data_IF_693379844265
#
_entry.id   IF_693379844265
#
_cell.length_a   1.000
_cell.length_b   1.000
_cell.length_c   1.000
_cell.angle_alpha   90.00
_cell.angle_beta   90.00
_cell.angle_gamma   90.00
#
_symmetry.space_group_name_H-M   'P 1'
#
loop_
_entity.id
_entity.type
_entity.pdbx_description
1 polymer ?
#
# COMPACT_ATOMS: atom_id res chain seq x y z
N UNK A 1 3.93 17.54 -32.13
CA UNK A 1 2.91 18.05 -31.37
C UNK A 1 3.04 17.85 -29.95
N UNK A 2 3.70 19.07 -29.39
CA UNK A 2 4.53 19.25 -27.98
C UNK A 2 3.17 19.21 -27.23
N UNK A 3 2.77 18.55 -26.18
CA UNK A 3 1.99 18.71 -25.07
C UNK A 3 2.98 18.98 -23.66
N UNK A 4 2.16 19.63 -22.86
CA UNK A 4 3.09 20.30 -21.74
C UNK A 4 3.49 19.48 -21.12
N UNK A 5 4.91 19.72 -20.44
CA UNK A 5 4.98 18.91 -19.16
C UNK A 5 4.27 19.81 -17.95
N UNK A 6 2.63 18.87 -17.90
CA UNK A 6 2.46 19.33 -16.20
C UNK A 6 3.48 19.03 -15.18
N UNK A 7 4.54 19.65 -14.32
CA UNK A 7 4.93 19.48 -13.38
C UNK A 7 3.53 19.59 -12.40
N UNK A 8 3.24 18.23 -11.97
CA UNK A 8 2.28 17.70 -10.54
C UNK A 8 3.06 17.69 -9.21
N UNK A 9 3.47 19.02 -8.98
CA UNK A 9 3.72 19.29 -7.58
C UNK A 9 2.98 18.29 -6.59
N UNK A 10 2.62 17.14 -6.49
CA UNK A 10 2.33 16.73 -5.72
C UNK A 10 2.66 16.46 -4.46
N UNK A 11 2.47 17.66 -3.67
CA UNK A 11 2.77 17.71 -2.39
C UNK A 11 1.78 16.13 -1.81
N UNK A 12 3.19 15.37 -1.88
CA UNK A 12 2.43 14.24 -0.67
C UNK A 12 1.67 14.95 0.59
N UNK A 13 0.79 14.83 0.14
CA UNK A 13 -0.63 15.03 1.70
C UNK A 13 -0.20 13.54 2.12
N UNK A 14 0.85 12.35 2.38
CA UNK A 14 0.77 11.81 3.35
C UNK A 14 0.35 12.29 4.03
N UNK A 15 -0.69 11.45 4.72
CA UNK A 15 -1.17 11.95 6.31
C UNK A 15 -0.21 11.62 7.19
N UNK A 16 0.67 12.50 7.72
CA UNK A 16 1.75 11.66 8.65
C UNK A 16 1.04 10.82 8.97
N UNK A 17 1.32 9.70 9.82
CA UNK A 17 0.91 8.84 10.75
C UNK A 17 0.89 9.84 11.74
N UNK A 18 0.20 10.14 12.54
CA UNK A 18 0.05 10.39 14.22
C UNK A 18 0.79 9.53 14.49
N UNK A 19 2.08 10.17 14.79
CA UNK A 19 3.67 8.97 15.30
C UNK A 19 2.97 9.00 16.36
N UNK A 20 2.12 7.52 16.52
CA UNK A 20 1.25 6.61 17.65
C UNK A 20 2.45 7.00 18.86
N UNK A 21 1.47 7.95 20.04
CA UNK A 21 2.46 8.42 21.00
C UNK A 21 2.80 6.50 21.50
N UNK A 22 3.89 6.89 21.24
CA UNK A 22 4.64 5.68 21.87
C UNK A 22 4.63 6.17 23.60
N UNK A 23 3.72 5.58 24.08
CA UNK A 23 3.32 5.46 25.86
C UNK A 23 4.71 5.11 26.31
N UNK A 24 5.56 6.25 26.53
CA UNK A 24 7.04 5.79 26.69
C UNK A 24 6.78 5.82 28.75
N UNK A 25 6.23 4.36 28.69
CA UNK A 25 6.07 4.15 30.61
C UNK A 25 7.77 3.76 31.47
N UNK A 26 7.81 5.09 31.66
CA UNK A 26 9.17 5.19 32.35
C UNK A 26 9.45 4.43 33.54
N UNK A 27 9.22 3.09 33.32
CA UNK A 27 10.06 2.03 34.37
C UNK A 27 10.85 1.36 33.76
N UNK A 28 12.23 1.59 35.09
CA UNK A 28 13.51 1.27 35.18
C UNK A 28 14.22 -0.76 35.05
N UNK A 29 13.04 -1.25 34.20
CA UNK A 29 12.52 -2.67 33.95
C UNK A 29 12.52 -2.77 32.31
N UNK A 30 13.56 -2.27 31.59
CA UNK A 30 12.92 -2.36 30.38
C UNK A 30 12.19 -3.72 29.49
N UNK A 31 11.07 -4.09 30.04
CA UNK A 31 10.34 -5.25 28.91
C UNK A 31 9.66 -4.27 27.63
N UNK A 32 10.53 -4.51 26.70
CA UNK A 32 9.88 -3.99 25.22
C UNK A 32 8.10 -4.00 25.24
N UNK A 33 7.27 -3.13 24.95
CA UNK A 33 6.15 -3.16 24.58
C UNK A 33 5.55 -3.65 23.61
N UNK A 34 4.76 -4.97 23.73
CA UNK A 34 4.10 -5.47 22.41
C UNK A 34 2.63 -4.66 22.19
N UNK A 35 2.32 -4.33 20.93
CA UNK A 35 1.43 -3.56 20.62
C UNK A 35 0.01 -4.13 19.83
N UNK A 36 -0.19 -4.68 20.68
CA UNK A 36 -1.22 -5.77 19.84
C UNK A 36 -3.22 -5.04 19.09
N UNK A 37 -2.91 -3.70 19.26
CA UNK A 37 -4.01 -3.08 18.83
C UNK A 37 -3.70 -2.32 17.39
N UNK A 38 -2.88 -2.54 16.95
CA UNK A 38 -2.76 -2.41 15.53
C UNK A 38 -3.33 -3.15 14.70
N UNK A 39 -4.46 -2.95 13.99
CA UNK A 39 -5.16 -3.40 12.60
C UNK A 39 -4.14 -2.93 10.94
N UNK A 40 -3.23 -2.40 11.06
CA UNK A 40 -2.55 -2.81 9.80
C UNK A 40 -1.86 -3.78 10.02
N UNK A 41 -1.68 -5.43 9.27
CA UNK A 41 -0.36 -6.14 9.29
C UNK A 41 1.10 -5.82 9.20
N UNK A 42 1.27 -5.33 8.10
CA UNK A 42 2.20 -4.27 7.08
C UNK A 42 3.18 -4.10 8.50
N UNK A 43 2.82 -3.63 9.32
CA UNK A 43 3.72 -2.97 10.69
C UNK A 43 4.41 -4.10 11.05
N UNK A 44 4.19 -5.83 10.53
CA UNK A 44 4.96 -7.14 11.58
C UNK A 44 5.78 -7.23 10.41
N UNK A 45 6.75 -7.38 10.53
CA UNK A 45 8.12 -8.51 9.45
C UNK A 45 7.45 -9.48 8.83
N UNK A 46 6.51 -10.27 9.92
CA UNK A 46 6.23 -11.54 9.48
C UNK A 46 4.72 -11.76 8.21
N UNK A 47 4.39 -10.69 8.32
CA UNK A 47 2.93 -10.45 7.37
C UNK A 47 3.80 -9.65 6.29
N UNK A 48 4.27 -10.25 5.52
CA UNK A 48 4.56 -9.94 3.39
C UNK A 48 3.52 -10.59 2.64
N UNK A 49 3.53 -9.40 1.87
CA UNK A 49 3.07 -9.72 0.67
C UNK A 49 3.60 -10.50 -0.08
N UNK A 50 2.77 -11.61 -0.66
CA UNK A 50 3.18 -12.84 -1.26
C UNK A 50 4.17 -12.61 -2.35
N UNK A 51 5.33 -13.23 -3.11
CA UNK A 51 6.16 -12.80 -4.07
C UNK A 51 5.21 -13.14 -5.61
N UNK A 52 4.26 -13.76 -5.68
CA UNK A 52 3.15 -13.84 -6.75
C UNK A 52 2.88 -12.36 -7.39
N UNK A 53 2.12 -11.78 -6.03
CA UNK A 53 1.59 -10.18 -6.20
C UNK A 53 2.60 -9.18 -6.50
N UNK A 54 3.70 -9.17 -5.89
CA UNK A 54 4.98 -8.74 -6.39
C UNK A 54 5.51 -8.63 -7.54
N UNK A 55 5.33 -9.91 -8.34
CA UNK A 55 5.81 -10.65 -9.73
C UNK A 55 4.72 -9.81 -10.48
N UNK A 56 3.42 -9.63 -10.08
CA UNK A 56 2.21 -9.84 -11.20
C UNK A 56 2.54 -8.33 -11.23
N UNK A 57 2.70 -7.18 -10.35
CA UNK A 57 2.68 -6.04 -10.51
C UNK A 57 3.70 -5.54 -11.40
N UNK A 58 4.86 -6.05 -10.93
CA UNK A 58 5.61 -5.60 -11.77
C UNK A 58 5.77 -5.71 -13.34
N UNK A 59 4.81 -7.33 -13.67
CA UNK A 59 4.34 -7.63 -15.20
C UNK A 59 3.41 -5.97 -15.46
N UNK A 60 2.64 -6.30 -14.90
CA UNK A 60 1.61 -5.27 -15.07
C UNK A 60 1.64 -3.89 -15.41
N UNK A 61 2.82 -3.11 -14.72
CA UNK A 61 3.49 -2.03 -14.86
C UNK A 61 4.13 -2.04 -16.59
N UNK A 62 5.22 -2.72 -16.30
CA UNK A 62 5.51 -2.91 -17.85
C UNK A 62 5.18 -3.00 -18.88
N UNK A 63 4.22 -4.02 -18.99
CA UNK A 63 3.25 -4.13 -19.98
C UNK A 63 2.66 -2.98 -20.57
N UNK A 64 2.84 -1.91 -19.65
CA UNK A 64 1.80 -0.30 -19.83
C UNK A 64 0.48 -0.78 -20.25
N UNK A 65 -0.38 -1.53 -20.51
CA UNK A 65 -1.54 -2.29 -20.26
C UNK A 65 -2.39 -1.41 -19.82
N UNK A 66 -2.38 -1.18 -18.48
CA UNK A 66 -2.91 -1.29 -17.59
C UNK A 66 -3.06 0.61 -16.93
N UNK A 67 -2.25 1.52 -17.56
CA UNK A 67 -2.65 3.23 -17.47
C UNK A 67 -3.90 3.64 -17.86
N UNK A 68 -4.38 3.74 -18.38
CA UNK A 68 -5.54 4.09 -18.51
C UNK A 68 -6.74 4.22 -17.83
N UNK A 69 -7.86 4.70 -18.05
CA UNK A 69 -8.99 4.48 -17.06
C UNK A 69 -9.80 3.25 -17.03
N UNK A 70 -9.48 2.84 -15.76
CA UNK A 70 -10.67 1.51 -15.47
C UNK A 70 -12.25 2.44 -15.85
N UNK A 71 -13.31 1.29 -15.96
CA UNK A 71 -14.62 1.73 -15.78
C UNK A 71 -14.57 1.49 -14.20
N UNK A 72 -15.61 2.39 -13.75
CA UNK A 72 -15.75 2.81 -12.67
C UNK A 72 -16.33 1.87 -11.23
N UNK A 73 -16.58 0.68 -12.39
CA UNK A 73 -16.69 -0.69 -11.25
C UNK A 73 -15.61 -1.71 -11.08
N UNK A 74 -14.39 -1.13 -11.70
CA UNK A 74 -13.28 -1.96 -12.37
C UNK A 74 -13.38 -2.64 -13.31
N UNK A 75 -11.99 -2.97 -13.67
CA UNK A 75 -11.43 -4.07 -14.77
C UNK A 75 -12.32 -5.61 -15.03
N UNK A 76 -12.53 -5.74 -15.79
CA UNK A 76 -12.91 -7.01 -16.14
C UNK A 76 -12.45 -8.52 -15.64
N UNK A 77 -11.27 -8.33 -15.97
CA UNK A 77 -10.41 -9.95 -15.82
C UNK A 77 -10.01 -9.83 -14.13
N UNK A 78 -9.68 -8.90 -12.99
CA UNK A 78 -9.69 -9.43 -11.70
C UNK A 78 -11.27 -9.79 -11.12
N UNK A 79 -12.28 -8.88 -11.75
CA UNK A 79 -13.29 -9.00 -11.09
C UNK A 79 -14.08 -10.63 -11.21
N UNK A 80 -13.88 -11.18 -12.71
CA UNK A 80 -14.04 -12.49 -12.83
C UNK A 80 -13.37 -13.55 -12.53
N UNK A 81 -12.49 -13.22 -12.14
CA UNK A 81 -11.86 -14.38 -11.48
C UNK A 81 -11.81 -14.27 -10.01
N UNK A 82 -11.85 -13.23 -9.14
CA UNK A 82 -13.00 -13.43 -7.88
C UNK A 82 -14.10 -13.64 -7.70
N UNK A 83 -15.14 -13.63 -8.86
CA UNK A 83 -16.19 -14.51 -9.05
C UNK A 83 -16.27 -15.96 -9.10
N UNK A 84 -14.86 -16.90 -9.54
CA UNK A 84 -14.86 -18.03 -9.16
C UNK A 84 -13.58 -18.91 -8.55
N UNK A 85 -13.51 -17.75 -8.01
CA UNK A 85 -12.17 -18.30 -6.64
C UNK A 85 -12.84 -18.33 -5.51
#
# INVERSE_FOLDING_TARGET
MRCMQLQLSQRQIFLKPLKGTSMKTRSTTAKPLIQLGYGDPSLYPCFRTSKIVEDALVEAIQSTQHNCYAPSVGINPPRRFLAFH
#
